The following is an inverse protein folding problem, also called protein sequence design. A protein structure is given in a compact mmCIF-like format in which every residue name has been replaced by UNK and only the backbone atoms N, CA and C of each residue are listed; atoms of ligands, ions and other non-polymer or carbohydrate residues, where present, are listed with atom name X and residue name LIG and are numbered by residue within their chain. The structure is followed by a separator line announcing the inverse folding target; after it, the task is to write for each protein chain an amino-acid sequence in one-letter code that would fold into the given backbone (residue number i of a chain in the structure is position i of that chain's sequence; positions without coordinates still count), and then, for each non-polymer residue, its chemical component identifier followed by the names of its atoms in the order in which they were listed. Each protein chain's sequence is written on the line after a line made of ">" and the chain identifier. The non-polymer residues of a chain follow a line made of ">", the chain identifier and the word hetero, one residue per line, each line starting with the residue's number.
data_IF_406597831677
#
_entry.id   IF_406597831677
#
_cell.length_a   1.000
_cell.length_b   1.000
_cell.length_c   1.000
_cell.angle_alpha   90.00
_cell.angle_beta   90.00
_cell.angle_gamma   90.00
#
_symmetry.space_group_name_H-M   'P 1'
#
loop_
_entity.id
_entity.type
_entity.pdbx_description
1 polymer ?
#
# COMPACT_ATOMS: atom_id res chain seq x y z
N UNK A 1 25.79 -83.32 19.06
CA UNK A 1 24.98 -83.60 19.94
C UNK A 1 24.84 -82.58 21.17
N UNK A 2 23.63 -82.14 21.40
CA UNK A 2 23.09 -80.94 22.26
C UNK A 2 23.65 -79.60 22.53
N UNK A 3 22.82 -78.67 22.23
CA UNK A 3 22.37 -77.64 22.74
C UNK A 3 22.66 -76.76 24.00
N UNK A 4 22.73 -75.47 23.74
CA UNK A 4 21.52 -74.70 24.28
C UNK A 4 21.57 -73.00 23.08
N UNK A 5 20.32 -72.55 23.27
CA UNK A 5 19.68 -71.63 23.45
C UNK A 5 20.15 -70.24 24.69
N UNK A 6 20.22 -69.16 24.16
CA UNK A 6 19.49 -68.35 25.20
C UNK A 6 19.82 -66.88 24.88
N UNK A 7 18.56 -66.54 24.63
CA UNK A 7 17.89 -64.84 24.38
C UNK A 7 18.81 -64.17 25.05
N UNK A 8 19.06 -63.35 25.16
CA UNK A 8 18.90 -61.37 25.99
C UNK A 8 18.84 -60.60 24.75
N UNK A 9 17.55 -59.94 25.76
CA UNK A 9 16.84 -58.58 25.00
C UNK A 9 17.20 -56.98 25.47
N UNK A 10 16.75 -56.50 24.60
CA UNK A 10 16.54 -54.66 25.17
C UNK A 10 17.96 -54.32 25.52
N UNK A 11 18.67 -53.34 24.58
CA UNK A 11 17.51 -51.71 25.01
C UNK A 11 18.21 -50.88 23.38
N UNK A 12 17.10 -50.71 22.98
CA UNK A 12 17.23 -49.48 21.31
C UNK A 12 17.13 -48.46 22.33
N UNK A 13 18.28 -47.91 22.91
CA UNK A 13 18.42 -46.58 22.81
C UNK A 13 18.16 -45.39 21.95
N UNK A 14 17.28 -45.48 21.57
CA UNK A 14 17.04 -44.33 20.65
C UNK A 14 16.86 -43.11 21.16
N UNK A 15 17.93 -42.29 21.30
CA UNK A 15 18.58 -41.10 21.26
C UNK A 15 17.12 -40.00 20.60
N UNK A 16 16.18 -39.72 21.04
CA UNK A 16 14.88 -38.95 20.39
C UNK A 16 15.97 -37.75 20.68
N UNK A 17 16.90 -36.95 19.75
CA UNK A 17 17.28 -35.35 19.65
C UNK A 17 16.03 -35.00 19.43
N UNK A 18 15.04 -34.44 20.83
CA UNK A 18 14.31 -33.14 20.36
C UNK A 18 14.95 -32.26 20.16
N UNK A 19 14.54 -31.68 18.81
CA UNK A 19 15.10 -30.31 18.55
C UNK A 19 13.97 -29.75 18.91
N UNK A 20 14.11 -29.11 19.84
CA UNK A 20 13.36 -27.72 20.68
C UNK A 20 12.65 -26.95 19.29
N UNK A 21 11.88 -27.35 18.42
CA UNK A 21 11.60 -26.10 17.47
C UNK A 21 11.64 -24.37 18.56
N UNK A 22 12.44 -23.97 18.36
CA UNK A 22 12.50 -22.55 19.25
C UNK A 22 11.12 -22.15 18.87
N UNK A 23 9.90 -21.69 19.17
CA UNK A 23 8.96 -21.10 18.50
C UNK A 23 9.25 -19.53 18.56
N UNK A 24 10.31 -18.90 17.58
CA UNK A 24 10.51 -17.59 17.31
C UNK A 24 9.88 -16.90 16.63
N UNK A 25 8.80 -16.62 17.38
CA UNK A 25 7.55 -15.44 17.31
C UNK A 25 8.47 -14.13 18.16
N UNK A 26 8.58 -12.74 16.93
CA UNK A 26 9.24 -12.03 17.40
C UNK A 26 8.08 -11.62 18.45
N UNK A 27 8.29 -10.79 20.18
CA UNK A 27 7.82 -10.26 20.81
C UNK A 27 6.73 -9.24 20.39
N UNK A 28 5.09 -9.08 20.61
CA UNK A 28 4.61 -8.13 20.65
C UNK A 28 5.23 -6.94 21.06
N UNK A 29 4.88 -6.13 20.84
CA UNK A 29 5.16 -4.83 21.36
C UNK A 29 3.98 -4.28 21.72
N UNK A 30 4.10 -4.02 23.09
CA UNK A 30 3.12 -3.75 24.03
C UNK A 30 3.10 -2.16 24.52
N UNK A 31 2.09 -1.38 25.16
CA UNK A 31 1.98 -0.13 25.70
C UNK A 31 3.45 0.37 26.57
N UNK A 32 3.56 -1.17 27.44
CA UNK A 32 4.60 -1.25 28.27
C UNK A 32 6.18 -1.10 27.50
N UNK A 33 6.31 -1.61 26.34
CA UNK A 33 7.51 -1.73 25.88
C UNK A 33 8.52 -0.52 25.34
N UNK A 34 9.69 -0.45 26.20
CA UNK A 34 10.65 0.50 26.04
C UNK A 34 11.39 0.62 24.89
N UNK A 35 10.99 1.39 24.01
CA UNK A 35 11.43 1.77 22.53
C UNK A 35 12.43 2.92 22.77
N UNK A 36 14.09 2.58 22.18
CA UNK A 36 14.93 3.87 22.12
C UNK A 36 15.38 3.85 20.85
N UNK A 37 16.01 5.12 20.84
CA UNK A 37 17.17 5.26 19.47
C UNK A 37 18.07 5.15 19.75
N UNK A 38 19.34 5.32 18.42
CA UNK A 38 20.74 4.81 19.08
C UNK A 38 21.43 5.51 20.00
N UNK A 39 20.99 6.71 20.15
CA UNK A 39 21.29 7.92 21.31
C UNK A 39 20.82 7.45 23.04
N UNK A 40 20.10 6.44 22.75
CA UNK A 40 19.15 5.72 23.98
C UNK A 40 18.18 7.20 24.34
N UNK A 41 17.40 7.69 23.33
CA UNK A 41 16.57 8.21 24.02
C UNK A 41 15.27 7.73 23.94
N UNK A 42 14.25 7.35 24.88
CA UNK A 42 13.42 6.60 24.86
C UNK A 42 11.90 7.47 24.53
N UNK A 43 11.01 6.65 22.99
CA UNK A 43 10.06 6.83 22.92
C UNK A 43 8.97 6.86 23.17
N UNK A 44 7.80 7.49 24.17
CA UNK A 44 6.29 7.07 24.10
C UNK A 44 5.49 6.24 23.05
N UNK A 45 4.89 5.11 23.62
CA UNK A 45 4.36 4.16 22.85
C UNK A 45 3.58 5.00 21.76
N UNK A 46 2.69 6.25 22.08
CA UNK A 46 1.66 7.02 21.04
C UNK A 46 2.77 7.54 19.89
N UNK A 47 4.27 7.74 20.36
CA UNK A 47 5.17 8.35 19.50
C UNK A 47 5.61 7.66 18.36
N UNK A 48 6.47 6.21 19.06
CA UNK A 48 7.01 5.04 17.91
C UNK A 48 5.86 4.46 17.01
N UNK A 49 4.74 4.78 17.86
CA UNK A 49 3.62 4.45 16.56
C UNK A 49 3.28 4.48 15.85
N UNK A 50 3.32 6.24 15.48
CA UNK A 50 2.99 7.30 15.02
C UNK A 50 4.51 7.35 13.82
N UNK A 51 5.88 7.19 14.78
CA UNK A 51 6.42 6.71 13.43
C UNK A 51 6.71 5.48 12.67
N UNK A 52 6.06 4.36 13.24
CA UNK A 52 5.84 3.34 12.56
C UNK A 52 5.28 3.39 11.13
N UNK A 53 4.17 4.15 12.23
CA UNK A 53 2.88 4.32 10.74
C UNK A 53 3.30 5.14 9.85
N UNK A 54 4.61 5.85 9.67
CA UNK A 54 4.58 6.57 8.26
C UNK A 54 5.56 5.40 7.54
N UNK A 55 6.44 4.29 7.95
CA UNK A 55 6.70 3.47 7.28
C UNK A 55 8.12 3.93 6.79
N UNK A 56 8.65 5.05 7.78
CA UNK A 56 10.24 5.46 7.56
C UNK A 56 11.08 4.84 8.79
N UNK A 57 10.54 4.63 9.41
CA UNK A 57 10.90 3.97 10.79
C UNK A 57 10.60 2.31 11.16
N UNK A 58 11.50 2.05 11.60
CA UNK A 58 11.65 0.08 12.27
C UNK A 58 11.52 0.13 13.63
N UNK A 59 11.34 -0.81 13.73
CA UNK A 59 12.12 -1.15 15.41
C UNK A 59 12.72 -2.61 15.41
N UNK A 60 14.26 -2.84 15.88
CA UNK A 60 14.68 -3.95 15.82
C UNK A 60 14.71 -4.45 17.37
N UNK A 61 14.64 -5.62 17.65
CA UNK A 61 15.06 -6.31 18.94
C UNK A 61 17.08 -6.43 18.86
N UNK A 62 17.74 -6.09 19.66
CA UNK A 62 18.36 -6.10 19.92
C UNK A 62 18.65 -6.64 20.86
N UNK A 63 19.41 -7.79 21.36
CA UNK A 63 19.96 -8.99 22.70
C UNK A 63 21.65 -8.93 22.21
N UNK A 64 22.51 -8.40 23.27
CA UNK A 64 23.84 -8.66 23.16
C UNK A 64 24.17 -10.36 23.46
N UNK A 65 23.97 -10.57 24.21
CA UNK A 65 24.45 -12.31 24.83
C UNK A 65 22.76 -12.67 25.28
N UNK A 66 22.61 -14.66 25.06
CA UNK A 66 21.38 -15.17 25.71
C UNK A 66 21.18 -14.70 27.02
N UNK A 67 21.93 -14.28 27.90
CA UNK A 67 20.98 -13.68 29.58
C UNK A 67 20.88 -12.80 29.27
N UNK A 68 20.70 -11.51 28.38
CA UNK A 68 20.67 -10.27 28.20
C UNK A 68 19.52 -10.63 28.00
N UNK A 69 18.60 -8.97 28.51
CA UNK A 69 16.93 -8.88 28.48
C UNK A 69 17.12 -7.57 27.06
N UNK A 70 15.79 -8.26 26.10
CA UNK A 70 15.64 -7.82 24.75
C UNK A 70 15.54 -6.18 24.81
N UNK A 71 16.36 -5.66 23.97
CA UNK A 71 16.16 -4.05 23.80
C UNK A 71 15.40 -4.23 22.89
N UNK A 72 14.84 -2.76 22.16
CA UNK A 72 14.37 -2.20 20.69
C UNK A 72 14.58 -0.91 20.45
N UNK A 73 15.17 -1.02 19.57
CA UNK A 73 16.01 -0.04 18.69
C UNK A 73 14.92 0.71 17.61
N UNK A 74 14.74 1.63 17.72
CA UNK A 74 14.19 2.39 16.73
C UNK A 74 15.03 2.89 16.03
N UNK A 75 14.74 2.84 14.52
CA UNK A 75 16.22 3.27 13.11
C UNK A 75 15.08 3.86 12.04
N UNK A 76 15.36 4.89 11.64
CA UNK A 76 15.03 5.20 10.08
C UNK A 76 15.63 4.54 9.99
N UNK A 77 14.79 3.83 8.29
CA UNK A 77 14.92 2.92 7.15
C UNK A 77 15.90 3.72 6.25
N UNK A 78 16.57 3.16 5.45
CA UNK A 78 17.22 3.91 4.06
C UNK A 78 15.99 3.75 2.98
N UNK A 79 16.20 4.69 2.14
CA UNK A 79 15.64 4.13 1.08
C UNK A 79 15.46 2.92 0.42
N UNK A 80 16.65 2.68 0.27
CA UNK A 80 16.42 0.76 -0.16
C UNK A 80 16.23 -0.19 0.55
N UNK A 81 16.08 0.43 2.06
CA UNK A 81 15.15 -0.74 2.83
C UNK A 81 13.75 -0.85 3.07
N UNK A 82 13.26 0.47 2.64
CA UNK A 82 11.41 1.14 2.54
C UNK A 82 11.49 0.70 1.42
N UNK A 83 11.64 0.26 0.43
CA UNK A 83 11.65 -0.17 -1.26
C UNK A 83 11.21 -1.41 -1.16
N UNK A 84 12.86 -2.39 -0.33
CA UNK A 84 12.89 -3.53 -0.23
C UNK A 84 11.34 -4.10 0.69
N UNK A 85 11.44 -3.33 1.52
CA UNK A 85 9.62 -3.68 2.79
C UNK A 85 8.50 -3.60 1.70
N UNK A 86 8.40 -2.11 1.28
CA UNK A 86 7.14 -2.31 0.04
C UNK A 86 7.19 -3.27 -1.00
N UNK A 87 8.45 -4.30 -1.01
CA UNK A 87 8.18 -5.07 -2.42
C UNK A 87 7.92 -6.24 -1.65
N UNK A 88 8.31 -6.10 -0.45
CA UNK A 88 7.43 -7.69 0.04
C UNK A 88 5.90 -7.82 0.09
N UNK A 89 4.93 -6.71 0.62
CA UNK A 89 3.98 -6.51 1.10
C UNK A 89 2.91 -7.11 -0.12
N UNK A 90 1.82 -7.69 0.44
CA UNK A 90 1.15 -8.23 -0.43
C UNK A 90 0.27 -7.14 -1.21
N UNK A 91 -0.79 -7.72 -2.70
CA UNK A 91 -1.65 -6.94 -3.05
C UNK A 91 -2.40 -6.35 -2.65
N UNK A 92 -2.64 -4.56 -2.05
CA UNK A 92 -3.75 -4.09 -1.18
C UNK A 92 -5.21 -5.34 -1.12
N UNK A 93 -6.14 -4.45 -0.31
CA UNK A 93 -7.76 -5.14 -0.39
C UNK A 93 -7.91 -4.04 -1.09
N UNK A 94 -8.29 -5.04 -2.63
CA UNK A 94 -9.11 -4.75 -3.44
C UNK A 94 -10.78 -3.96 -2.99
N UNK A 95 -11.46 -2.61 -3.98
CA UNK A 95 -12.81 -2.35 -3.00
C UNK A 95 -13.55 -3.53 -4.11
N UNK A 96 -14.67 -3.42 -3.10
CA UNK A 96 -15.97 -4.47 -3.07
C UNK A 96 -17.08 -3.39 -4.16
N UNK A 97 -16.65 -2.11 -4.67
CA UNK A 97 -17.36 -1.33 -5.49
C UNK A 97 -16.77 -1.15 -6.99
N UNK A 98 -15.72 -1.00 -6.96
CA UNK A 98 -14.49 -1.21 -7.87
C UNK A 98 -13.72 -2.46 -8.37
N UNK A 99 -14.97 -3.33 -9.09
CA UNK A 99 -14.05 -4.94 -9.32
C UNK A 99 -13.27 -4.60 -10.76
N UNK A 100 -11.82 -5.80 -10.22
CA UNK A 100 -11.07 -5.62 -11.35
C UNK A 100 -11.90 -6.73 -12.52
N UNK A 101 -11.45 -6.01 -13.69
CA UNK A 101 -11.65 -6.90 -15.13
C UNK A 101 -13.75 -6.43 -15.25
N UNK A 102 -13.83 -5.40 -14.05
CA UNK A 102 -15.37 -4.50 -14.76
C UNK A 102 -15.37 -3.81 -15.59
N UNK A 103 -15.96 -3.22 -16.11
CA UNK A 103 -16.14 -1.71 -17.11
C UNK A 103 -16.11 -0.62 -16.11
N UNK A 104 -15.57 0.90 -16.13
CA UNK A 104 -15.66 1.86 -15.07
C UNK A 104 -17.36 2.40 -15.64
N UNK A 105 -18.02 2.53 -14.96
CA UNK A 105 -19.10 3.01 -14.89
C UNK A 105 -19.09 4.75 -15.42
N UNK A 106 -19.57 5.10 -17.00
CA UNK A 106 -19.01 6.49 -16.95
C UNK A 106 -19.98 7.60 -16.23
N UNK A 107 -18.72 8.38 -16.17
CA UNK A 107 -19.39 10.00 -15.58
C UNK A 107 -18.56 10.90 -16.15
N UNK A 108 -19.56 12.14 -16.17
CA UNK A 108 -18.87 13.89 -16.67
C UNK A 108 -18.79 14.38 -15.45
N UNK A 109 -17.20 15.01 -15.49
CA UNK A 109 -17.46 16.27 -14.15
C UNK A 109 -16.59 17.30 -14.61
N UNK A 110 -16.14 18.15 -13.40
CA UNK A 110 -15.18 18.98 -13.64
C UNK A 110 -14.17 19.25 -12.68
N UNK A 111 -13.13 19.73 -12.96
CA UNK A 111 -12.31 20.14 -11.57
C UNK A 111 -12.33 21.40 -11.24
N UNK A 112 -11.29 21.44 -10.19
CA UNK A 112 -11.46 22.96 -10.10
C UNK A 112 -10.96 24.19 -10.30
N UNK A 113 -10.28 23.93 -11.59
CA UNK A 113 -10.05 24.89 -13.16
C UNK A 113 -10.60 24.72 -13.98
N UNK A 114 -11.70 24.49 -13.75
CA UNK A 114 -13.10 24.11 -14.76
C UNK A 114 -12.88 23.23 -16.07
N UNK A 115 -11.39 22.23 -15.89
CA UNK A 115 -11.37 21.18 -16.74
C UNK A 115 -12.25 20.57 -16.81
N UNK A 116 -12.71 19.55 -17.94
CA UNK A 116 -14.05 18.78 -18.15
C UNK A 116 -13.60 17.54 -18.44
N UNK A 117 -14.01 16.81 -17.90
CA UNK A 117 -13.82 15.03 -17.29
C UNK A 117 -15.01 14.63 -18.43
N UNK A 118 -14.70 13.78 -19.32
CA UNK A 118 -15.77 12.82 -19.61
C UNK A 118 -15.08 11.52 -19.83
N UNK A 119 -15.36 10.37 -18.93
CA UNK A 119 -14.55 9.32 -19.09
C UNK A 119 -14.77 8.65 -20.04
N UNK A 120 -15.71 8.95 -20.91
CA UNK A 120 -16.20 8.29 -22.20
C UNK A 120 -15.20 8.18 -23.50
N UNK A 121 -14.42 9.83 -23.12
CA UNK A 121 -13.41 10.51 -23.88
C UNK A 121 -12.59 10.25 -23.47
N UNK A 122 -11.77 9.68 -22.68
CA UNK A 122 -10.89 9.41 -22.11
C UNK A 122 -10.65 7.78 -22.60
N UNK A 123 -11.14 7.18 -23.19
CA UNK A 123 -10.74 6.27 -24.13
C UNK A 123 -9.65 5.80 -24.69
N UNK A 124 -8.94 4.87 -24.56
CA UNK A 124 -7.51 5.28 -25.55
C UNK A 124 -6.33 5.51 -24.55
N UNK A 125 -6.99 6.45 -23.01
CA UNK A 125 -5.76 6.25 -21.94
C UNK A 125 -5.94 5.51 -20.68
N UNK A 126 -4.94 5.20 -20.13
CA UNK A 126 -5.02 4.88 -18.71
C UNK A 126 -5.57 6.46 -17.70
N UNK A 127 -6.65 6.06 -16.57
CA UNK A 127 -7.53 6.64 -16.13
C UNK A 127 -6.93 6.26 -14.61
N UNK A 128 -6.35 7.30 -14.12
CA UNK A 128 -6.25 7.36 -12.51
C UNK A 128 -7.16 7.70 -11.97
N UNK A 129 -8.05 7.44 -11.00
CA UNK A 129 -8.71 7.38 -10.26
C UNK A 129 -8.64 7.60 -8.38
N UNK A 130 -8.84 8.95 -7.58
CA UNK A 130 -7.84 8.37 -6.21
C UNK A 130 -9.46 9.35 -5.50
N UNK A 131 -10.39 8.61 -4.77
CA UNK A 131 -11.56 9.31 -3.98
C UNK A 131 -10.79 9.69 -2.72
N UNK A 132 -11.17 10.81 -2.05
CA UNK A 132 -10.78 10.84 -0.90
C UNK A 132 -11.30 12.93 -0.36
N UNK A 133 -10.87 12.97 0.88
CA UNK A 133 -12.14 14.58 1.35
C UNK A 133 -10.85 15.06 2.27
N UNK A 134 -10.97 16.27 2.55
CA UNK A 134 -9.99 17.23 2.97
C UNK A 134 -9.66 16.48 4.95
N UNK A 135 -10.15 15.98 5.70
CA UNK A 135 -10.57 15.09 6.58
C UNK A 135 -10.18 13.78 7.13
N UNK A 136 -9.45 13.79 5.77
CA UNK A 136 -9.01 11.93 5.91
C UNK A 136 -7.69 11.88 6.11
N UNK A 137 -7.02 11.60 7.44
CA UNK A 137 -6.40 11.26 7.75
C UNK A 137 -4.85 10.57 6.58
N UNK A 138 -5.73 8.93 6.58
CA UNK A 138 -5.03 8.42 5.24
C UNK A 138 -4.86 9.04 3.90
N UNK A 139 -6.19 9.84 3.39
CA UNK A 139 -5.81 9.84 1.71
C UNK A 139 -4.82 11.15 2.25
N UNK A 140 -4.61 12.08 3.61
CA UNK A 140 -3.41 12.97 3.50
C UNK A 140 -2.26 12.44 3.55
N UNK A 141 -2.09 11.17 4.16
CA UNK A 141 -1.06 10.77 3.77
C UNK A 141 -0.43 10.04 2.83
N UNK A 142 -1.45 9.65 1.90
CA UNK A 142 -0.94 9.33 0.71
C UNK A 142 -0.68 9.92 -0.50
N UNK A 143 -1.53 11.32 -0.40
CA UNK A 143 -1.17 11.98 -1.69
C UNK A 143 0.63 12.49 -1.95
N UNK A 144 1.76 13.01 -1.09
CA UNK A 144 3.05 12.71 -1.29
C UNK A 144 3.37 11.60 -2.09
N UNK A 145 3.13 10.50 -1.95
CA UNK A 145 3.54 9.07 -2.40
C UNK A 145 2.23 9.42 -3.78
N UNK A 146 1.26 9.60 -4.46
CA UNK A 146 0.43 9.79 -5.40
C UNK A 146 0.87 11.38 -6.25
N UNK A 147 1.39 12.22 -5.39
CA UNK A 147 2.10 12.96 -6.15
C UNK A 147 3.27 12.78 -7.40
N UNK A 148 4.36 11.42 -6.22
CA UNK A 148 5.79 10.98 -6.84
C UNK A 148 5.26 10.00 -7.78
N UNK A 149 3.93 9.05 -8.11
CA UNK A 149 3.53 8.54 -9.46
C UNK A 149 2.63 9.45 -10.17
N UNK A 150 2.18 10.93 -9.94
CA UNK A 150 2.11 11.44 -11.08
C UNK A 150 3.68 12.11 -11.56
N UNK A 151 4.30 12.18 -10.95
CA UNK A 151 5.54 12.71 -11.43
C UNK A 151 6.41 11.68 -12.80
N UNK A 152 6.35 10.42 -11.99
CA UNK A 152 6.89 9.64 -12.91
C UNK A 152 5.81 9.03 -14.20
N UNK A 153 5.04 10.16 -14.89
CA UNK A 153 3.67 9.77 -15.67
C UNK A 153 3.93 11.32 -16.26
N UNK A 154 4.71 11.86 -15.80
CA UNK A 154 4.35 13.71 -16.40
C UNK A 154 4.09 13.92 -17.90
N UNK A 155 5.55 13.12 -18.36
CA UNK A 155 5.79 13.13 -19.65
C UNK A 155 4.92 12.33 -20.75
N UNK A 156 4.12 11.39 -19.85
CA UNK A 156 3.06 10.42 -20.34
C UNK A 156 1.42 11.01 -20.73
N UNK A 157 1.11 11.36 -22.05
CA UNK A 157 0.14 12.02 -22.36
C UNK A 157 -0.59 11.02 -22.64
N UNK A 158 -0.63 9.31 -22.52
CA UNK A 158 -1.66 8.06 -22.32
C UNK A 158 -2.34 8.08 -21.20
N UNK A 159 -1.73 8.85 -19.70
CA UNK A 159 -2.43 8.43 -18.54
C UNK A 159 -2.41 10.05 -17.89
N UNK A 160 -3.87 9.71 -17.24
CA UNK A 160 -4.33 10.87 -16.89
C UNK A 160 -4.88 10.81 -15.36
N UNK A 161 -4.36 11.64 -14.29
CA UNK A 161 -4.89 11.21 -13.04
C UNK A 161 -6.01 12.30 -12.54
N UNK A 162 -7.23 12.02 -11.62
CA UNK A 162 -8.21 12.65 -11.42
C UNK A 162 -8.33 11.95 -9.67
N UNK A 163 -8.07 13.34 -8.98
CA UNK A 163 -8.94 12.92 -8.04
C UNK A 163 -10.53 13.52 -7.99
N UNK A 164 -11.25 12.89 -7.21
CA UNK A 164 -12.19 13.07 -6.72
C UNK A 164 -12.45 13.40 -4.82
N UNK A 165 -12.53 14.21 -4.74
CA UNK A 165 -12.55 15.25 -3.37
C UNK A 165 -14.08 15.18 -3.05
N UNK A 166 -14.56 14.76 -1.64
CA UNK A 166 -16.21 14.81 -1.20
C UNK A 166 -15.76 16.62 -1.35
N UNK A 167 -15.19 17.10 -0.91
CA UNK A 167 -15.42 18.89 -0.67
C UNK A 167 -15.87 19.68 -1.69
N UNK A 168 -16.17 20.80 -1.12
CA UNK A 168 -16.18 21.75 -2.29
C UNK A 168 -15.01 22.94 -2.47
N UNK A 169 -15.13 22.90 -4.19
CA UNK A 169 -13.87 23.89 -4.55
C UNK A 169 -12.82 25.32 -3.59
N UNK A 170 -13.57 25.90 -3.07
CA UNK A 170 -12.98 27.14 -1.89
C UNK A 170 -12.41 25.95 -0.44
N UNK A 171 -12.68 24.86 -0.10
CA UNK A 171 -12.07 24.13 0.80
C UNK A 171 -10.65 23.17 0.04
N UNK A 172 -11.31 22.86 -0.67
CA UNK A 172 -9.73 22.67 -1.73
C UNK A 172 -8.79 23.45 -1.86
N UNK A 173 -8.98 24.43 -2.44
CA UNK A 173 -8.22 25.59 -3.04
C UNK A 173 -7.67 26.23 -1.35
N UNK A 174 -7.95 26.00 -0.27
CA UNK A 174 -7.39 26.36 0.70
C UNK A 174 -6.50 25.38 1.18
N UNK A 175 -6.66 24.26 0.98
CA UNK A 175 -5.65 22.72 1.49
C UNK A 175 -5.47 22.55 0.92
N UNK A 176 -5.22 23.11 -0.62
CA UNK A 176 -3.47 22.92 -1.61
C UNK A 176 -3.16 23.86 -1.53
N UNK A 177 -2.88 24.61 -0.55
CA UNK A 177 -1.95 25.70 -0.16
C UNK A 177 -0.60 25.13 0.91
N UNK A 178 -1.26 24.16 1.76
CA UNK A 178 -0.42 23.41 2.25
C UNK A 178 -0.05 22.01 2.12
N UNK A 179 -0.51 21.18 1.22
CA UNK A 179 -0.66 20.00 0.99
C UNK A 179 -0.43 20.09 -0.60
N UNK A 180 0.29 20.10 -1.51
CA UNK A 180 1.04 20.48 -2.66
C UNK A 180 0.17 18.84 -3.57
N UNK A 181 -0.50 19.11 -4.53
CA UNK A 181 -1.28 18.28 -5.33
C UNK A 181 -1.10 18.22 -6.57
N UNK A 182 -0.64 17.66 -7.39
CA UNK A 182 0.15 18.06 -9.03
C UNK A 182 -0.99 17.42 -9.59
N UNK A 183 -2.14 16.82 -9.40
CA UNK A 183 -3.19 15.97 -10.81
C UNK A 183 -4.59 17.09 -10.84
N UNK A 184 -5.54 16.66 -11.50
CA UNK A 184 -6.40 17.18 -11.33
C UNK A 184 -7.92 16.91 -10.10
N UNK A 185 -8.44 17.67 -9.71
CA UNK A 185 -9.25 17.64 -8.07
C UNK A 185 -10.47 18.16 -9.15
N UNK A 186 -11.64 16.67 -8.71
CA UNK A 186 -12.88 17.16 -9.28
C UNK A 186 -13.78 17.26 -7.85
N UNK A 187 -14.08 18.65 -7.85
CA UNK A 187 -14.52 19.67 -6.71
C UNK A 187 -16.14 18.57 -5.97
N UNK A 188 -16.84 18.52 -4.89
CA UNK A 188 -18.22 18.07 -4.77
C UNK A 188 -18.40 17.10 -4.97
N UNK A 189 -17.62 15.71 -5.14
CA UNK A 189 -17.64 14.52 -5.66
C UNK A 189 -18.65 14.03 -4.74
N UNK A 190 -19.01 13.91 -4.33
CA UNK A 190 -20.05 13.29 -3.18
C UNK A 190 -21.30 13.17 -3.66
N UNK A 191 -21.97 13.51 -4.31
CA UNK A 191 -22.93 13.01 -5.44
C UNK A 191 -22.55 11.88 -6.25
N UNK A 192 -21.09 11.88 -6.87
CA UNK A 192 -20.40 10.90 -7.86
C UNK A 192 -19.99 9.81 -7.00
N UNK A 193 -19.36 9.84 -5.64
CA UNK A 193 -18.63 8.67 -4.83
C UNK A 193 -20.28 7.67 -4.49
N UNK A 194 -21.35 8.67 -4.23
CA UNK A 194 -22.82 8.17 -3.67
C UNK A 194 -23.39 6.69 -5.15
N UNK A 195 -22.92 7.65 -6.26
CA UNK A 195 -23.64 6.99 -7.32
C UNK A 195 -22.90 5.77 -7.46
N UNK A 196 -21.51 5.31 -7.24
CA UNK A 196 -20.66 4.10 -7.50
C UNK A 196 -21.18 3.75 -6.00
N UNK A 197 -21.52 3.64 -4.87
CA UNK A 197 -21.63 3.49 -3.42
C UNK A 197 -20.16 3.15 -2.57
N UNK A 198 -19.68 4.15 -2.58
CA UNK A 198 -18.65 4.61 -2.22
C UNK A 198 -18.60 4.84 -0.39
N UNK A 199 -18.18 3.80 0.49
CA UNK A 199 -17.92 4.89 2.20
C UNK A 199 -16.44 4.45 2.79
N UNK A 200 -15.38 4.33 1.86
CA UNK A 200 -14.39 3.94 2.20
C UNK A 200 -13.35 5.17 1.67
N UNK A 201 -12.39 5.46 2.49
CA UNK A 201 -11.66 6.02 1.86
C UNK A 201 -10.24 6.14 2.23
N UNK A 202 -9.31 6.53 1.47
CA UNK A 202 -8.98 6.90 0.38
C UNK A 202 -9.75 5.41 -0.69
N UNK A 203 -10.12 5.79 -1.90
CA UNK A 203 -10.30 4.50 -2.68
C UNK A 203 -9.28 4.84 -4.10
N UNK A 204 -8.52 3.80 -4.74
CA UNK A 204 -8.21 4.46 -5.88
C UNK A 204 -8.19 3.25 -6.60
N UNK A 205 -8.51 3.71 -8.14
CA UNK A 205 -9.05 3.03 -9.05
C UNK A 205 -7.59 3.16 -10.45
N UNK A 206 -7.38 1.95 -10.87
CA UNK A 206 -6.72 2.16 -12.45
C UNK A 206 -7.61 1.44 -13.29
N UNK A 207 -7.39 2.20 -14.43
CA UNK A 207 -8.86 1.97 -15.42
C UNK A 207 -7.75 1.68 -16.50
N UNK A 208 -7.64 0.88 -17.56
CA UNK A 208 -7.26 0.62 -18.46
C UNK A 208 -7.82 1.63 -20.06
N UNK A 209 -6.96 1.42 -21.32
CA UNK A 209 -7.22 1.89 -22.14
C UNK A 209 -8.72 1.35 -22.68
N UNK A 210 -9.35 0.40 -22.31
CA UNK A 210 -10.68 -0.23 -22.84
C UNK A 210 -11.39 0.20 -21.98
N UNK A 211 -11.11 0.88 -21.17
CA UNK A 211 -12.00 1.84 -19.33
C UNK A 211 -12.60 0.25 -18.64
N UNK A 212 -11.43 -0.65 -18.93
CA UNK A 212 -11.19 -1.74 -17.52
C UNK A 212 -10.73 -1.17 -16.86
N UNK A 213 -11.32 -1.80 -15.26
CA UNK A 213 -10.76 -1.41 -14.26
C UNK A 213 -9.79 -2.44 -14.07
N UNK A 214 -8.74 -2.25 -13.95
CA UNK A 214 -6.76 -2.94 -13.52
C UNK A 214 -6.63 -3.38 -12.71
N UNK A 215 -7.22 -2.17 -11.64
CA UNK A 215 -6.21 -2.48 -9.99
C UNK A 215 -7.44 -1.55 -9.25
N UNK A 216 -8.12 -2.15 -8.21
CA UNK A 216 -8.59 -0.81 -6.95
C UNK A 216 -7.80 -1.29 -5.84
N UNK A 217 -7.62 -0.61 -4.98
CA UNK A 217 -7.62 -0.33 -3.49
C UNK A 217 -8.55 0.60 -2.40
N UNK A 218 -8.29 -0.22 -1.53
CA UNK A 218 -9.47 0.84 -0.18
C UNK A 218 -8.35 1.18 1.03
N UNK A 219 -8.68 1.78 1.59
CA UNK A 219 -7.72 2.11 2.90
C UNK A 219 -6.45 2.73 2.29
N UNK A 220 -5.36 3.68 3.18
CA UNK A 220 -4.06 3.83 3.37
C UNK A 220 -3.46 2.52 3.66
N UNK A 221 -2.48 2.05 2.30
CA UNK A 221 -1.15 0.47 2.34
C UNK A 221 0.09 1.28 1.57
N UNK A 222 1.08 1.30 2.44
CA UNK A 222 2.45 1.67 1.86
C UNK A 222 2.58 0.67 0.76
N UNK A 223 1.92 0.53 0.27
CA UNK A 223 1.88 -0.61 -1.02
C UNK A 223 0.71 -0.05 -2.07
N UNK A 224 0.29 0.61 -1.83
CA UNK A 224 -0.03 1.23 -2.95
C UNK A 224 -0.18 2.04 -4.01
N UNK A 225 1.22 2.69 -3.73
CA UNK A 225 1.76 3.80 -4.86
C UNK A 225 2.66 2.49 -6.23
N UNK A 226 2.87 1.24 -5.50
CA UNK A 226 4.21 0.64 -6.35
C UNK A 226 2.71 -0.50 -7.19
N UNK A 227 1.68 -1.15 -6.47
CA UNK A 227 0.75 -1.58 -7.22
C UNK A 227 -0.02 -0.72 -8.16
N UNK A 228 -0.20 0.31 -7.72
CA UNK A 228 -0.92 1.35 -8.99
C UNK A 228 0.31 1.81 -9.98
N UNK A 229 1.68 1.75 -9.61
CA UNK A 229 2.56 1.72 -10.46
C UNK A 229 2.64 0.69 -11.43
N UNK A 230 2.39 -0.48 -11.04
CA UNK A 230 2.20 -1.95 -12.09
C UNK A 230 1.80 -2.05 -12.82
N UNK A 231 0.37 -1.79 -12.22
CA UNK A 231 -1.16 -1.61 -13.30
C UNK A 231 -0.94 -0.66 -14.14
N UNK A 232 -0.54 0.85 -14.00
CA UNK A 232 -0.47 1.13 -14.95
C UNK A 232 0.92 1.11 -16.41
N UNK A 233 1.40 0.75 -15.65
CA UNK A 233 2.54 0.07 -16.87
C UNK A 233 2.25 -1.36 -17.30
N UNK A 234 1.21 -2.17 -16.70
CA UNK A 234 0.75 -3.07 -17.45
C UNK A 234 -0.25 -2.99 -18.47
N UNK A 235 -0.59 -1.47 -17.91
CA UNK A 235 -2.55 -1.34 -18.92
C UNK A 235 -1.61 -0.35 -20.02
N UNK A 236 -0.36 0.34 -19.98
CA UNK A 236 0.35 1.10 -21.39
C UNK A 236 1.00 -0.24 -22.36
N UNK A 237 1.74 -1.28 -21.73
CA UNK A 237 2.20 -2.32 -22.51
C UNK A 237 1.28 -3.21 -23.04
N UNK A 238 0.32 -3.39 -22.74
CA UNK A 238 -0.86 -4.07 -23.38
C UNK A 238 -1.59 -3.58 -24.59
N UNK A 239 -1.33 -2.40 -24.95
CA UNK A 239 -1.56 -1.61 -26.17
C UNK A 239 -0.66 -2.01 -27.38
N UNK A 240 0.86 -1.46 -26.85
CA UNK A 240 1.58 -2.21 -27.56
C UNK A 240 1.67 -3.17 -28.32
N UNK A 241 0.92 -4.22 -27.65
CA UNK A 241 1.30 -6.03 -28.15
C UNK A 241 0.07 -5.73 -29.07
N UNK A 242 -0.89 -4.90 -28.49
CA UNK A 242 -2.24 -5.39 -29.30
C UNK A 242 -2.03 -4.79 -30.65
N UNK A 243 -1.29 -3.51 -31.12
CA UNK A 243 -0.98 -2.67 -32.12
C UNK A 243 0.43 -3.70 -32.75
N UNK A 244 1.31 -4.65 -32.28
CA UNK A 244 1.71 -4.96 -33.18
C UNK A 244 1.84 -6.44 -33.53
N UNK A 245 0.16 -7.13 -32.98
CA UNK A 245 -0.30 -8.01 -33.64
C UNK A 245 -1.34 -7.56 -34.56
N UNK A 246 -1.36 -6.86 -34.85
CA UNK A 246 -3.01 -6.22 -36.47
C UNK A 246 -1.76 -5.32 -37.15
N UNK A 247 -0.57 -5.40 -37.21
CA UNK A 247 0.03 -4.81 -38.30
C UNK A 247 0.98 -6.41 -39.02
#
# INVERSE_FOLDING_TARGET
>A
MKKLLLLLILFLGLQVVVVAQSNNRAPVLTESTVVRDADGTVYPSSVWRRLLSTGSYTIKAYRKSAADTVTYVLSRRSDEEKEAMIARLPKPAESTVFKTGELLKHFKDKDINGEKFDTKKLAGKVIVLNFWFINCPPCRQEIPDLNKLVDDYKDNKDVVFIAVALDEAYQIEEFIKQQPFNYHIIENGRFLANRFGLHLYPTNVIVDKDGKIVFSSVSFNFANPRWMKKAIDDALAAEKTKQAASE
#
